data_IF_448646721552
#
_entry.id   IF_448646721552
#
_cell.length_a   1.000
_cell.length_b   1.000
_cell.length_c   1.000
_cell.angle_alpha   90.00
_cell.angle_beta   90.00
_cell.angle_gamma   90.00
#
_symmetry.space_group_name_H-M   'P 1'
#
loop_
_entity.id
_entity.type
_entity.pdbx_description
1 polymer ?
#
# COMPACT_ATOMS: atom_id res chain seq x y z
N UNK A 1 66.93 -7.01 7.07
CA UNK A 1 65.84 -5.95 6.98
C UNK A 1 64.58 -6.41 7.24
N UNK A 2 64.19 -5.98 8.44
CA UNK A 2 62.85 -6.45 8.73
C UNK A 2 61.43 -5.40 8.23
N UNK A 3 61.02 -5.49 7.58
CA UNK A 3 60.15 -4.67 7.08
C UNK A 3 58.41 -5.10 7.75
N UNK A 4 57.93 -3.86 8.42
CA UNK A 4 56.87 -3.74 9.60
C UNK A 4 56.00 -3.28 8.42
N UNK A 5 55.34 -4.16 7.64
CA UNK A 5 54.33 -3.21 7.26
C UNK A 5 53.09 -3.34 8.55
N UNK A 6 52.64 -1.65 8.20
CA UNK A 6 51.50 -1.46 9.50
C UNK A 6 50.14 -1.40 8.49
N UNK A 7 49.22 -2.74 8.33
CA UNK A 7 47.80 -2.40 7.74
C UNK A 7 47.45 -1.44 8.63
N UNK A 8 47.26 -0.16 7.99
CA UNK A 8 45.67 0.41 8.45
C UNK A 8 44.59 -0.45 7.89
N UNK A 9 43.81 -0.41 9.05
CA UNK A 9 41.93 -1.00 9.15
C UNK A 9 41.43 -0.06 9.22
N UNK A 10 41.31 0.78 7.89
CA UNK A 10 40.29 1.47 7.38
C UNK A 10 38.84 1.76 8.19
N UNK A 11 38.49 1.79 9.27
CA UNK A 11 36.94 1.68 10.07
C UNK A 11 36.05 2.36 9.57
N UNK A 12 35.13 1.69 8.24
CA UNK A 12 34.41 2.23 7.57
C UNK A 12 33.15 2.36 8.41
N UNK A 13 33.17 3.42 8.74
CA UNK A 13 31.68 3.90 9.43
C UNK A 13 30.31 3.87 8.45
N UNK A 14 29.48 2.95 8.43
CA UNK A 14 28.53 3.13 8.30
C UNK A 14 27.44 3.78 8.90
N UNK A 15 27.27 5.24 8.14
CA UNK A 15 26.33 5.96 8.75
C UNK A 15 25.14 5.37 8.43
N UNK A 16 24.29 4.67 9.29
CA UNK A 16 22.82 4.79 9.04
C UNK A 16 21.98 5.52 8.98
N UNK A 17 21.85 6.35 8.10
CA UNK A 17 20.89 7.02 8.07
C UNK A 17 19.17 6.95 8.43
N UNK A 18 18.97 6.70 9.67
CA UNK A 18 18.01 6.39 10.56
C UNK A 18 17.34 8.02 9.54
N UNK A 19 16.30 7.30 8.56
CA UNK A 19 15.70 8.80 7.91
C UNK A 19 14.35 8.34 9.03
N UNK A 20 14.23 9.91 9.19
CA UNK A 20 13.51 10.70 10.65
C UNK A 20 12.21 10.05 9.97
N UNK A 21 12.31 8.30 10.84
CA UNK A 21 10.77 7.96 11.64
C UNK A 21 9.78 8.95 12.10
N UNK A 22 9.20 9.72 11.32
CA UNK A 22 8.21 10.59 11.82
C UNK A 22 7.38 9.96 13.04
N UNK A 23 7.51 10.21 13.94
CA UNK A 23 5.91 9.36 14.63
C UNK A 23 5.00 9.77 14.73
N UNK A 24 4.35 9.37 12.94
CA UNK A 24 3.45 9.73 12.74
C UNK A 24 2.24 8.33 13.19
N UNK A 25 1.15 8.62 14.39
CA UNK A 25 0.79 8.13 14.74
C UNK A 25 -0.12 7.18 13.47
N UNK A 26 0.15 5.90 13.54
CA UNK A 26 -0.57 5.27 12.53
C UNK A 26 -1.79 5.37 12.06
N UNK A 27 -2.91 5.35 13.22
CA UNK A 27 -4.08 5.35 13.22
C UNK A 27 -4.33 6.81 12.57
N UNK A 28 -4.04 7.91 13.20
CA UNK A 28 -4.40 9.13 12.20
C UNK A 28 -3.42 9.37 10.74
N UNK A 29 -2.70 8.26 10.49
CA UNK A 29 -2.06 8.38 9.14
C UNK A 29 -3.15 7.24 8.43
N UNK A 30 -4.29 6.44 9.07
CA UNK A 30 -5.38 5.62 8.19
C UNK A 30 -6.25 6.89 7.41
N UNK A 31 -6.80 7.75 7.84
CA UNK A 31 -7.92 8.70 8.20
C UNK A 31 -7.49 9.77 7.01
N UNK A 32 -5.93 9.68 6.66
CA UNK A 32 -5.39 10.47 5.34
C UNK A 32 -4.93 9.83 4.48
N UNK A 33 -5.43 8.24 4.00
CA UNK A 33 -4.65 7.64 3.25
C UNK A 33 -6.12 6.52 2.85
N UNK A 34 -6.65 6.20 3.65
CA UNK A 34 -7.80 5.48 3.20
C UNK A 34 -9.14 5.98 3.39
N UNK A 35 -10.42 5.46 2.27
CA UNK A 35 -10.31 4.75 1.28
C UNK A 35 -9.05 4.76 0.39
N UNK A 36 -8.52 3.51 0.27
CA UNK A 36 -7.29 4.10 -1.34
C UNK A 36 -8.03 5.21 -2.72
N UNK A 37 -7.50 5.54 -3.18
CA UNK A 37 -8.76 6.27 -4.55
C UNK A 37 -8.64 5.08 -5.65
N UNK A 38 -9.73 5.30 -6.58
CA UNK A 38 -9.85 4.28 -8.24
C UNK A 38 -8.70 4.57 -9.05
N UNK A 39 -8.09 3.75 -9.42
CA UNK A 39 -7.00 3.62 -10.29
C UNK A 39 -7.81 4.25 -11.55
N UNK A 40 -7.02 5.69 -11.78
CA UNK A 40 -7.44 6.19 -13.10
C UNK A 40 -6.21 6.77 -14.23
N UNK A 41 -6.41 7.06 -15.17
CA UNK A 41 -5.50 7.59 -15.76
C UNK A 41 -5.16 9.07 -15.29
N UNK A 42 -5.43 10.01 -15.04
CA UNK A 42 -5.14 10.92 -13.99
C UNK A 42 -4.05 10.54 -12.71
N UNK A 43 -4.28 9.39 -11.87
CA UNK A 43 -3.52 9.11 -11.17
C UNK A 43 -2.57 8.13 -11.28
N UNK A 44 -2.58 7.08 -12.19
CA UNK A 44 -1.39 6.28 -12.67
C UNK A 44 -0.59 6.74 -12.42
N UNK A 45 0.34 7.30 -12.72
CA UNK A 45 1.35 7.62 -12.95
C UNK A 45 1.44 7.56 -11.50
N UNK A 46 1.53 8.57 -10.80
CA UNK A 46 1.77 8.64 -9.22
C UNK A 46 1.42 7.15 -8.07
N UNK A 47 0.58 6.62 -8.72
CA UNK A 47 0.50 5.02 -7.94
C UNK A 47 1.03 4.14 -8.38
N UNK A 48 2.04 3.95 -9.84
CA UNK A 48 3.24 3.42 -9.97
C UNK A 48 4.51 4.19 -8.94
N UNK A 49 4.76 5.26 -10.14
CA UNK A 49 6.56 6.11 -9.41
C UNK A 49 6.41 5.92 -8.00
N UNK A 50 4.93 6.17 -7.31
CA UNK A 50 5.43 6.73 -5.66
C UNK A 50 5.12 5.82 -4.50
N UNK A 51 5.48 4.34 -5.31
CA UNK A 51 5.07 3.21 -4.57
C UNK A 51 5.56 3.02 -3.14
N UNK A 52 7.11 3.56 -3.13
CA UNK A 52 7.82 3.18 -2.60
C UNK A 52 8.06 4.35 -1.65
N UNK A 53 7.13 4.71 -1.28
CA UNK A 53 7.19 6.22 -0.46
C UNK A 53 5.94 6.68 -0.04
N UNK A 54 4.86 5.37 -0.19
CA UNK A 54 3.52 5.49 0.83
C UNK A 54 3.50 3.90 1.92
N UNK A 55 2.85 4.59 3.01
CA UNK A 55 2.69 3.70 4.17
C UNK A 55 2.97 1.99 3.85
N UNK A 56 3.14 1.59 4.91
CA UNK A 56 3.27 -0.40 4.84
C UNK A 56 2.71 -0.11 6.78
N UNK A 57 1.74 -0.76 6.32
CA UNK A 57 1.42 -1.31 8.12
C UNK A 57 2.36 -1.97 8.56
N UNK A 58 2.76 -2.15 8.95
CA UNK A 58 3.18 -3.67 9.57
C UNK A 58 2.98 -4.20 11.14
N UNK A 59 3.08 -5.19 11.12
CA UNK A 59 2.42 -6.14 12.75
C UNK A 59 2.46 -5.22 13.88
N UNK A 60 3.40 -4.31 14.27
CA UNK A 60 3.97 -3.20 14.85
C UNK A 60 3.21 -1.71 14.95
N UNK A 61 2.73 -1.87 13.81
CA UNK A 61 1.92 -0.43 13.33
C UNK A 61 0.76 -0.26 14.41
N UNK A 62 0.17 -1.32 15.08
CA UNK A 62 -1.37 -1.76 16.18
C UNK A 62 -0.89 -2.46 17.07
N UNK A 63 -1.32 -2.06 18.33
CA UNK A 63 -2.01 -3.35 19.28
C UNK A 63 -2.22 -4.51 19.30
N UNK A 64 -1.76 -5.83 19.34
CA UNK A 64 -3.01 -7.04 18.47
C UNK A 64 -4.50 -7.03 19.08
N UNK A 65 -4.82 -6.59 19.63
CA UNK A 65 -6.00 -6.22 21.17
C UNK A 65 -7.30 -4.95 20.21
N UNK A 66 -6.25 -4.20 20.08
CA UNK A 66 -7.06 -3.45 19.67
C UNK A 66 -7.46 -2.34 18.07
N UNK A 67 -7.53 -1.07 17.50
CA UNK A 67 -7.83 -1.28 16.27
C UNK A 67 -8.38 -1.57 15.41
N UNK A 68 -9.27 -2.68 15.60
CA UNK A 68 -9.35 -3.98 14.74
C UNK A 68 -9.28 -3.37 13.20
N UNK A 69 -10.55 -2.24 12.94
CA UNK A 69 -10.73 -1.47 12.02
C UNK A 69 -9.29 -0.86 11.08
N UNK A 70 -8.40 -0.13 11.61
CA UNK A 70 -7.49 0.01 11.07
C UNK A 70 -6.09 -0.73 10.85
N UNK A 71 -6.49 -2.01 11.41
CA UNK A 71 -5.92 -3.03 11.55
C UNK A 71 -6.38 -3.73 9.99
N UNK A 72 -7.37 -4.19 9.60
CA UNK A 72 -7.73 -4.50 8.52
C UNK A 72 -8.00 -3.58 7.24
N UNK A 73 -8.04 -2.44 7.07
CA UNK A 73 -7.47 -1.07 6.11
C UNK A 73 -6.05 -1.42 6.23
N UNK A 74 -5.35 -1.46 7.24
CA UNK A 74 -3.88 -1.16 6.74
C UNK A 74 -3.31 -2.43 6.08
N UNK A 75 -3.71 -3.75 6.22
CA UNK A 75 -3.87 -5.43 5.51
C UNK A 75 -4.41 -4.91 4.48
N UNK A 76 -5.20 -4.46 4.09
CA UNK A 76 -5.76 -4.08 2.84
C UNK A 76 -5.01 -2.68 1.91
N UNK A 77 -4.55 -1.55 2.62
CA UNK A 77 -3.32 -1.26 2.11
C UNK A 77 -2.00 -1.63 1.38
N UNK A 78 -1.75 -2.73 2.42
CA UNK A 78 -0.46 -3.36 1.91
C UNK A 78 -0.87 -4.30 0.97
N UNK A 79 -2.09 -5.02 0.86
CA UNK A 79 -1.95 -5.61 -0.10
C UNK A 79 -2.21 -5.24 -1.68
N UNK A 80 -3.41 -4.60 -1.57
CA UNK A 80 -3.48 -3.23 -2.60
C UNK A 80 -1.90 -3.21 -3.73
N UNK A 81 -1.21 -2.45 -2.18
CA UNK A 81 0.54 -2.02 -2.66
C UNK A 81 0.97 -2.69 -3.60
N UNK A 82 1.24 -4.25 -3.17
CA UNK A 82 1.84 -4.96 -3.21
C UNK A 82 1.72 -5.39 -4.92
N UNK A 83 -0.14 -6.06 -5.28
CA UNK A 83 -0.42 -5.91 -6.37
C UNK A 83 -0.61 -5.06 -7.18
N UNK A 84 -0.53 -3.67 -6.91
CA UNK A 84 0.04 -2.22 -7.71
C UNK A 84 1.47 -2.51 -8.29
N UNK A 85 2.49 -2.97 -7.68
CA UNK A 85 3.47 -3.32 -7.75
C UNK A 85 3.86 -4.26 -8.78
N UNK A 86 2.87 -5.29 -8.51
CA UNK A 86 2.92 -6.47 -10.06
C UNK A 86 2.32 -5.57 -11.12
N UNK A 87 1.35 -4.79 -11.01
CA UNK A 87 0.93 -4.54 -11.75
C UNK A 87 1.60 -3.84 -13.25
N UNK A 88 2.46 -2.54 -12.24
CA UNK A 88 3.32 -1.60 -12.67
C UNK A 88 4.61 -2.14 -13.46
N UNK A 89 5.49 -2.95 -12.43
CA UNK A 89 6.42 -2.96 -12.61
C UNK A 89 6.87 -4.40 -12.40
N UNK A 90 6.07 -5.80 -11.72
CA UNK A 90 6.46 -7.14 -11.63
C UNK A 90 6.38 -7.66 -13.07
N UNK A 91 5.78 -7.31 -14.45
CA UNK A 91 5.36 -7.55 -15.47
C UNK A 91 4.35 -8.10 -15.80
N UNK A 92 2.71 -8.13 -15.15
CA UNK A 92 1.91 -8.27 -15.33
C UNK A 92 1.26 -7.82 -16.28
N UNK A 93 1.79 -6.08 -16.58
CA UNK A 93 0.91 -5.83 -17.84
C UNK A 93 2.14 -4.40 -18.13
N UNK A 94 1.75 -3.87 -18.89
CA UNK A 94 2.90 -3.29 -19.97
C UNK A 94 2.38 -2.19 -20.93
N UNK A 95 1.40 -2.33 -21.01
CA UNK A 95 1.00 -0.85 -21.38
C UNK A 95 0.20 -0.18 -20.77
N UNK A 96 0.01 1.07 -20.61
CA UNK A 96 -0.61 2.23 -19.53
C UNK A 96 -1.95 2.05 -19.41
N UNK A 97 -2.69 1.23 -21.07
CA UNK A 97 -4.10 0.51 -20.84
C UNK A 97 -4.54 -0.80 -20.19
N UNK A 98 -3.40 -1.34 -19.99
CA UNK A 98 -3.54 -2.89 -19.35
C UNK A 98 -3.14 -2.56 -18.17
N UNK A 99 -2.10 -1.82 -17.66
CA UNK A 99 -1.33 -1.77 -16.27
C UNK A 99 -3.09 -0.80 -15.66
N UNK A 100 -3.69 -0.04 -15.91
CA UNK A 100 -4.65 0.51 -15.40
C UNK A 100 -5.83 -0.44 -14.98
N UNK A 101 -5.94 -1.25 -16.36
CA UNK A 101 -7.29 -2.32 -15.89
C UNK A 101 -6.47 -3.17 -14.99
N UNK A 102 -5.13 -3.60 -14.98
CA UNK A 102 -4.97 -4.38 -13.88
C UNK A 102 -4.50 -4.21 -12.22
N UNK A 103 -4.63 -2.43 -12.44
CA UNK A 103 -4.60 -1.79 -10.97
C UNK A 103 -6.11 -1.40 -10.39
N UNK A 104 -7.45 -1.46 -11.80
CA UNK A 104 -8.56 -1.55 -11.26
C UNK A 104 -8.76 -2.64 -9.90
N UNK A 105 -8.73 -3.90 -10.94
CA UNK A 105 -9.13 -5.11 -10.87
C UNK A 105 -8.42 -5.09 -9.84
N UNK A 106 -7.27 -5.25 -9.25
CA UNK A 106 -6.38 -5.10 -7.60
C UNK A 106 -7.44 -4.10 -6.79
N UNK A 107 -7.21 -3.49 -7.03
CA UNK A 107 -8.45 -2.35 -6.08
C UNK A 107 -9.72 -2.68 -5.81
N UNK A 108 -10.38 -2.90 -6.99
CA UNK A 108 -12.04 -3.76 -6.49
C UNK A 108 -11.96 -5.02 -5.79
N UNK A 109 -10.59 -6.08 -5.95
CA UNK A 109 -10.54 -7.19 -5.28
C UNK A 109 -10.04 -7.28 -3.82
N UNK A 110 -8.77 -5.87 -3.61
CA UNK A 110 -8.67 -5.60 -2.74
C UNK A 110 -10.29 -4.90 -1.69
N UNK A 111 -10.45 -4.35 -1.78
CA UNK A 111 -11.62 -3.57 -0.95
C UNK A 111 -12.90 -4.46 -1.51
N UNK A 112 -12.95 -5.84 -1.89
CA UNK A 112 -14.33 -7.00 -2.03
C UNK A 112 -13.61 -7.78 -0.82
N UNK A 113 -12.25 -7.78 -0.69
CA UNK A 113 -12.11 -8.90 0.66
C UNK A 113 -12.53 -7.84 2.13
N UNK A 114 -11.89 -6.62 1.55
CA UNK A 114 -11.54 -5.77 3.22
C UNK A 114 -13.46 -6.05 3.58
N UNK A 115 -14.08 -5.51 2.72
CA UNK A 115 -15.98 -5.70 2.95
C UNK A 115 -15.59 -7.83 3.54
N UNK A 116 -15.65 -7.86 2.96
CA UNK A 116 -15.71 -9.19 3.66
C UNK A 116 -15.36 -9.60 5.29
N UNK A 117 -13.93 -8.99 5.39
CA UNK A 117 -13.23 -9.28 6.40
C UNK A 117 -13.94 -8.38 7.84
N UNK A 118 -14.89 -6.84 6.86
CA UNK A 118 -15.26 -6.04 8.17
C UNK A 118 -16.65 -6.55 8.30
N UNK A 119 -17.40 -7.40 7.51
CA UNK A 119 -18.82 -8.64 7.60
C UNK A 119 -18.54 -9.60 8.58
N UNK A 120 -17.43 -9.78 8.38
CA UNK A 120 -17.25 -11.36 9.37
C UNK A 120 -16.70 -10.74 10.59
N UNK A 121 -17.19 -9.53 11.16
CA UNK A 121 -16.39 -9.27 12.42
C UNK A 121 -18.17 -8.84 13.27
N UNK A 122 -18.37 -8.35 14.81
CA UNK A 122 -19.38 -7.95 15.58
C UNK A 122 -19.07 -6.11 15.44
N UNK A 123 -17.72 -5.43 14.61
CA UNK A 123 -18.06 -4.00 14.76
C UNK A 123 -19.22 -3.93 13.36
N UNK A 124 -19.35 -2.39 13.80
CA UNK A 124 -19.79 -1.42 12.61
C UNK A 124 -18.73 -2.01 11.20
N UNK A 125 -19.57 -1.86 10.26
CA UNK A 125 -18.66 -2.27 9.21
C UNK A 125 -18.52 -1.09 8.48
N UNK A 126 -17.49 -0.54 7.35
CA UNK A 126 -17.26 0.78 6.67
C UNK A 126 -18.38 0.98 6.18
N UNK A 127 -19.00 2.10 5.98
CA UNK A 127 -20.68 2.64 4.98
C UNK A 127 -20.71 1.84 3.46
N UNK A 128 -19.44 2.63 2.66
CA UNK A 128 -19.04 1.48 1.34
C UNK A 128 -19.35 0.21 1.61
N UNK A 129 -18.85 -0.57 2.04
CA UNK A 129 -19.33 -1.69 2.25
C UNK A 129 -20.71 -1.78 2.26
N UNK A 130 -21.62 -1.57 2.84
CA UNK A 130 -22.92 -1.63 2.97
C UNK A 130 -23.50 -1.78 1.70
N UNK A 131 -23.21 -1.30 0.74
CA UNK A 131 -23.76 -0.36 -0.32
C UNK A 131 -22.94 -1.48 -1.81
N UNK A 132 -23.43 -1.97 -2.39
CA UNK A 132 -23.36 -2.97 -3.90
C UNK A 132 -22.99 -2.33 -5.21
N UNK A 133 -22.23 -3.58 -6.05
CA UNK A 133 -22.40 -3.09 -7.02
C UNK A 133 -21.29 -2.00 -7.43
N UNK A 134 -21.96 -1.14 -8.34
CA UNK A 134 -21.17 0.75 -8.95
C UNK A 134 -21.18 0.90 -7.78
N UNK A 135 -22.11 1.03 -6.91
CA UNK A 135 -22.33 2.63 -6.59
C UNK A 135 -21.47 1.83 -4.64
N UNK A 136 -21.07 0.72 -4.26
CA UNK A 136 -20.00 0.47 -3.50
C UNK A 136 -18.58 1.19 -4.31
N UNK A 137 -18.29 1.03 -5.33
CA UNK A 137 -17.04 1.78 -5.97
C UNK A 137 -17.07 2.97 -6.04
N UNK A 138 -18.25 3.79 -6.43
CA UNK A 138 -18.39 4.84 -6.65
C UNK A 138 -18.53 5.55 -5.02
N UNK A 139 -18.53 5.08 -3.82
CA UNK A 139 -18.53 5.46 -2.76
C UNK A 139 -16.92 5.22 -2.39
N UNK A 140 -15.97 4.45 -2.27
CA UNK A 140 -14.64 4.12 -1.91
C UNK A 140 -13.82 5.31 -3.10
N UNK A 141 -14.19 5.39 -4.37
CA UNK A 141 -13.89 6.35 -5.31
C UNK A 141 -14.29 8.10 -4.47
N UNK A 142 -15.57 8.50 -3.99
CA UNK A 142 -15.83 9.89 -3.79
C UNK A 142 -15.03 9.77 -2.35
N UNK A 143 -15.04 8.66 -1.03
CA UNK A 143 -14.13 8.69 0.25
C UNK A 143 -12.68 9.32 0.39
N UNK A 144 -12.27 9.11 -0.97
CA UNK A 144 -10.50 8.53 -0.46
C UNK A 144 -10.18 10.12 -0.41
N UNK A 145 -8.82 10.17 0.55
CA UNK A 145 -8.62 11.58 0.97
C UNK A 145 -7.48 11.71 0.34
N UNK A 146 -7.13 10.66 -0.10
CA UNK A 146 -5.60 10.96 -1.36
C UNK A 146 -5.61 10.06 -2.72
N UNK A 147 -6.51 11.17 -3.36
CA UNK A 147 -6.81 11.06 -4.78
C UNK A 147 -5.81 10.64 -5.85
N UNK A 148 -4.60 11.31 -5.61
CA UNK A 148 -3.05 11.13 -6.24
C UNK A 148 -2.05 10.06 -5.94
N UNK A 149 -2.20 9.29 -4.97
CA UNK A 149 -1.67 8.30 -4.14
C UNK A 149 -0.27 9.33 -4.12
N UNK A 150 -0.16 10.13 -2.99
CA UNK A 150 0.57 11.34 -2.81
C UNK A 150 1.94 10.30 -1.44
N UNK A 151 2.69 10.40 -1.82
CA UNK A 151 4.26 9.37 -1.02
C UNK A 151 3.95 10.33 0.45
N UNK A 152 4.58 9.56 1.27
CA UNK A 152 4.65 10.55 2.62
C UNK A 152 6.36 11.16 2.32
N UNK A 153 6.38 12.51 2.65
CA UNK A 153 7.69 13.05 2.68
C UNK A 153 9.56 12.40 3.50
N UNK A 154 9.83 12.07 2.62
CA UNK A 154 11.36 11.18 2.92
C UNK A 154 11.29 9.78 3.57
N UNK A 155 9.90 9.47 3.68
CA UNK A 155 9.65 8.03 4.20
C UNK A 155 9.65 6.95 2.49
N UNK A 156 10.62 5.78 3.41
CA UNK A 156 10.79 4.90 2.41
C UNK A 156 10.13 3.74 2.97
N UNK A 157 9.10 3.32 2.43
CA UNK A 157 8.29 1.48 2.28
C UNK A 157 9.23 0.24 2.24
N UNK A 158 9.08 -0.69 3.31
CA UNK A 158 9.80 -1.75 3.91
C UNK A 158 8.97 -2.33 2.62
N UNK A 159 9.77 -3.31 2.44
CA UNK A 159 8.80 -4.58 1.06
C UNK A 159 8.01 -5.71 1.81
N UNK A 160 6.80 -5.57 1.65
CA UNK A 160 6.14 -6.42 2.48
C UNK A 160 5.06 -7.20 1.49
N UNK A 161 5.05 -8.77 1.61
CA UNK A 161 4.22 -9.13 0.41
C UNK A 161 2.77 -9.24 0.63
N UNK A 162 2.03 -9.61 -0.14
CA UNK A 162 0.31 -9.63 0.11
C UNK A 162 0.06 -11.16 0.59
N UNK A 163 -0.59 -10.66 2.09
CA UNK A 163 -1.34 -12.04 2.47
C UNK A 163 -1.93 -13.29 1.04
N UNK A 164 -2.39 -12.65 0.12
CA UNK A 164 -3.01 -13.24 -1.04
C UNK A 164 -2.14 -13.20 -2.11
N UNK A 165 -2.55 -14.76 -3.23
CA UNK A 165 -2.21 -14.48 -4.47
C UNK A 165 -3.41 -13.21 -5.50
N UNK A 166 -2.52 -12.37 -6.56
CA UNK A 166 -3.42 -11.36 -7.52
C UNK A 166 -3.37 -12.21 -8.26
N UNK A 167 -4.56 -12.40 -9.11
CA UNK A 167 -5.09 -13.14 -10.45
C UNK A 167 -5.39 -11.99 -11.39
N UNK A 168 -4.66 -11.79 -12.26
CA UNK A 168 -5.11 -10.24 -13.52
C UNK A 168 -5.86 -11.12 -14.54
N UNK A 169 -7.07 -10.54 -14.99
CA UNK A 169 -7.64 -10.64 -16.30
C UNK A 169 -7.55 -10.02 -17.19
N UNK A 170 -6.93 -10.06 -17.99
CA UNK A 170 -6.78 -9.06 -19.22
C UNK A 170 -8.27 -8.37 -19.51
N UNK A 171 -8.87 -9.35 -20.06
CA UNK A 171 -10.18 -9.40 -20.59
C UNK A 171 -11.56 -9.30 -19.82
N UNK A 172 -11.50 -8.97 -18.78
CA UNK A 172 -12.12 -8.59 -17.62
C UNK A 172 -12.30 -6.72 -18.01
N UNK A 173 -11.61 -5.93 -18.78
CA UNK A 173 -11.87 -4.24 -18.74
C UNK A 173 -12.33 -4.34 -20.53
#
# INVERSE_FOLDING_TARGET
>A
MVWKSTLLSAVILHLFSSGAGQNMDPDVLMDSIFPPARPSLYNLNSLCLHGNGRFRYTAESFPPSSFAHARRAGKTMNRLEAWFGQCCYGGLAHKNGQILCCAKQAWETALSYFCLEEFSTKTLVHDCCEKKGGERWGCFEREAPNPYYQPLPGYIAPQISSDRIFTWDPKAC
#
